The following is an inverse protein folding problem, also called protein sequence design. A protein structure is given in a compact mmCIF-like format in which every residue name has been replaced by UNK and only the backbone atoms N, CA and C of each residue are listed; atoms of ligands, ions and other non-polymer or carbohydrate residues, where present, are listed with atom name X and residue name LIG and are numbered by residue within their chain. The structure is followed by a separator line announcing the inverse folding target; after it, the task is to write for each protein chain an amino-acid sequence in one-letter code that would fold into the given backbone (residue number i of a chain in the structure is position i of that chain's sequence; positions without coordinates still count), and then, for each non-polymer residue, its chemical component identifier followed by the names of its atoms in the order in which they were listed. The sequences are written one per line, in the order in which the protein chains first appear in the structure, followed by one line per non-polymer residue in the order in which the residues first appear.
data_IF_225335214525
#
_entry.id   IF_225335214525
#
_cell.length_a   1.000
_cell.length_b   1.000
_cell.length_c   1.000
_cell.angle_alpha   90.00
_cell.angle_beta   90.00
_cell.angle_gamma   90.00
#
_symmetry.space_group_name_H-M   'P 1'
#
loop_
_entity.id
_entity.type
_entity.pdbx_description
1 polymer ?
#
# COMPACT_ATOMS: atom_id res chain seq x y z
N UNK A 1 1.40 6.90 7.72
CA UNK A 1 1.72 7.68 6.50
C UNK A 1 3.02 8.72 6.92
N UNK A 2 3.41 8.92 5.74
CA UNK A 2 4.54 10.28 5.74
C UNK A 2 4.10 11.60 5.79
N UNK A 3 2.61 11.48 5.07
CA UNK A 3 2.00 12.65 5.77
C UNK A 3 1.22 13.24 6.52
N UNK A 4 0.75 12.36 7.64
CA UNK A 4 0.47 12.32 8.72
C UNK A 4 2.20 12.79 10.11
N UNK A 5 2.93 11.98 9.74
CA UNK A 5 3.94 12.22 10.37
C UNK A 5 4.39 13.90 10.02
N UNK A 6 4.17 14.16 9.23
CA UNK A 6 4.88 15.65 8.61
C UNK A 6 4.02 16.70 9.20
N UNK A 7 2.38 16.05 9.44
CA UNK A 7 1.09 17.30 10.25
C UNK A 7 1.71 17.06 11.81
N UNK A 8 1.88 16.25 12.19
CA UNK A 8 2.20 16.39 13.36
C UNK A 8 3.64 16.78 13.95
N UNK A 9 4.71 16.84 13.04
CA UNK A 9 5.86 17.95 13.01
C UNK A 9 5.48 19.79 12.83
N UNK A 10 4.47 19.46 11.88
CA UNK A 10 3.87 20.75 11.34
C UNK A 10 3.38 21.51 13.01
N UNK A 11 2.31 20.64 13.50
CA UNK A 11 1.56 21.27 14.81
C UNK A 11 2.54 21.72 15.64
N UNK A 12 3.67 20.69 15.63
CA UNK A 12 4.79 20.97 16.35
C UNK A 12 5.73 22.22 16.53
N UNK A 13 5.85 22.73 15.63
CA UNK A 13 6.14 23.98 14.55
C UNK A 13 5.20 25.42 15.36
N UNK A 14 4.15 25.16 15.09
CA UNK A 14 2.92 26.01 14.99
C UNK A 14 2.85 26.04 16.67
N UNK A 15 2.72 24.96 17.89
CA UNK A 15 2.75 25.52 19.30
C UNK A 15 4.40 26.04 19.82
N UNK A 16 5.64 25.71 19.02
CA UNK A 16 6.91 26.48 19.36
C UNK A 16 6.23 28.13 19.14
N UNK A 17 6.00 28.22 17.39
CA UNK A 17 5.86 29.55 17.45
C UNK A 17 5.01 30.68 18.07
N UNK A 18 3.34 29.43 18.56
CA UNK A 18 2.80 30.13 19.22
C UNK A 18 3.16 30.51 20.95
N UNK A 19 4.18 29.69 21.36
CA UNK A 19 5.04 29.70 22.79
C UNK A 19 5.87 31.30 22.42
N UNK A 20 6.56 31.61 21.41
CA UNK A 20 7.63 32.58 21.13
C UNK A 20 7.02 33.61 21.20
N UNK A 21 5.67 33.62 20.22
CA UNK A 21 5.02 34.88 20.28
C UNK A 21 4.45 35.23 21.65
N UNK A 22 4.17 34.39 22.48
CA UNK A 22 3.01 35.03 23.64
C UNK A 22 4.77 35.32 24.63
N UNK A 23 5.73 34.66 24.25
CA UNK A 23 6.77 35.42 25.45
C UNK A 23 7.26 36.40 25.27
N UNK A 24 7.07 37.11 23.76
CA UNK A 24 7.53 38.13 22.85
C UNK A 24 6.75 39.09 23.52
N UNK A 25 5.39 38.85 23.42
CA UNK A 25 3.91 39.91 24.39
C UNK A 25 4.92 40.37 25.19
N UNK A 26 4.68 39.38 26.42
CA UNK A 26 5.05 39.74 27.54
C UNK A 26 5.95 40.53 27.65
N UNK A 27 7.45 40.62 27.13
CA UNK A 27 8.29 41.12 27.16
C UNK A 27 8.19 42.92 26.86
N UNK A 28 7.33 42.98 25.71
CA UNK A 28 7.32 44.25 25.43
C UNK A 28 6.04 44.83 25.31
N UNK A 29 5.60 45.47 27.10
CA UNK A 29 4.90 45.75 27.17
C UNK A 29 4.02 47.12 26.79
N UNK A 30 5.11 48.20 26.20
CA UNK A 30 4.82 49.20 25.84
C UNK A 30 4.92 49.83 24.40
N UNK A 31 5.24 48.93 23.21
CA UNK A 31 5.38 49.06 22.20
C UNK A 31 4.58 48.67 20.94
N UNK A 32 4.31 49.51 20.10
CA UNK A 32 3.19 49.19 18.90
C UNK A 32 3.95 48.40 18.10
N UNK A 33 3.65 46.99 18.16
CA UNK A 33 4.02 46.10 17.20
C UNK A 33 3.39 45.55 16.28
N UNK A 34 3.50 44.78 15.48
CA UNK A 34 2.69 44.50 14.06
C UNK A 34 2.99 43.04 14.50
N UNK A 35 2.11 41.95 13.27
CA UNK A 35 2.25 41.08 13.59
C UNK A 35 3.42 40.30 12.87
N UNK A 36 4.34 40.64 12.09
CA UNK A 36 5.36 40.53 11.10
C UNK A 36 6.48 40.52 12.36
N UNK A 37 6.37 41.48 13.60
CA UNK A 37 7.76 41.48 14.15
C UNK A 37 7.31 40.04 15.51
N UNK A 38 6.60 39.84 15.71
CA UNK A 38 5.92 38.98 16.44
C UNK A 38 6.10 37.42 15.54
N UNK A 39 5.90 37.34 14.21
CA UNK A 39 6.05 35.99 13.97
C UNK A 39 7.41 35.34 12.93
N UNK A 40 7.43 34.34 13.65
CA UNK A 40 9.18 33.52 13.51
C UNK A 40 8.51 32.41 12.64
N UNK A 41 8.70 33.10 10.72
CA UNK A 41 8.66 31.91 10.40
C UNK A 41 10.09 30.76 10.08
N UNK A 42 11.27 30.80 10.83
CA UNK A 42 12.11 30.25 10.74
C UNK A 42 12.35 28.80 11.56
N UNK A 43 11.27 29.48 12.29
CA UNK A 43 10.42 28.28 13.59
C UNK A 43 9.92 27.00 12.88
N UNK A 44 8.92 27.23 11.80
CA UNK A 44 8.51 26.04 11.47
C UNK A 44 9.27 25.66 10.05
N UNK A 45 9.83 26.43 9.46
CA UNK A 45 11.09 25.75 8.17
C UNK A 45 11.98 25.21 8.63
N UNK A 46 12.31 25.21 9.91
CA UNK A 46 13.56 24.47 10.68
C UNK A 46 12.84 22.76 11.10
N UNK A 47 11.87 23.21 11.94
CA UNK A 47 11.40 21.51 11.83
C UNK A 47 10.93 21.21 10.56
N UNK A 48 10.60 21.52 9.69
CA UNK A 48 10.15 20.51 8.39
C UNK A 48 11.50 20.43 7.82
N UNK A 49 12.45 21.22 8.01
CA UNK A 49 13.72 20.59 7.45
C UNK A 49 14.01 19.63 7.98
N UNK A 50 14.38 19.47 9.72
CA UNK A 50 14.59 18.75 10.03
C UNK A 50 13.92 17.02 9.50
N UNK A 51 12.58 17.54 9.77
CA UNK A 51 12.16 16.37 9.61
C UNK A 51 12.22 15.48 8.05
N UNK A 52 12.37 15.89 7.19
CA UNK A 52 13.16 15.36 6.04
C UNK A 52 14.72 15.42 5.69
N UNK A 53 15.57 15.46 6.86
CA UNK A 53 16.71 14.98 6.69
C UNK A 53 17.28 14.28 8.15
N UNK A 54 16.00 13.79 8.55
CA UNK A 54 16.25 12.65 9.78
C UNK A 54 15.41 11.97 9.76
N UNK A 55 14.05 11.94 9.42
CA UNK A 55 13.22 10.83 9.48
C UNK A 55 13.40 9.64 8.83
N UNK A 56 13.42 8.66 8.77
CA UNK A 56 14.12 7.41 8.26
C UNK A 56 13.11 6.68 6.94
N UNK A 57 11.82 7.91 7.03
CA UNK A 57 11.24 7.10 5.66
C UNK A 57 10.95 8.33 4.85
N UNK A 58 11.89 9.41 5.34
CA UNK A 58 12.36 10.76 4.47
C UNK A 58 13.17 10.13 3.52
N UNK A 59 13.20 9.32 2.49
CA UNK A 59 14.35 9.04 1.80
C UNK A 59 14.47 9.65 0.09
N UNK A 60 15.36 9.82 -0.16
CA UNK A 60 15.63 9.86 -1.91
C UNK A 60 15.35 8.89 -2.73
N UNK A 61 14.65 9.90 -3.84
CA UNK A 61 13.94 8.67 -4.41
C UNK A 61 14.37 8.11 -5.32
N UNK A 62 13.74 6.76 -5.81
CA UNK A 62 14.38 6.06 -6.43
C UNK A 62 14.06 6.23 -8.05
N UNK A 63 14.26 7.12 -8.80
CA UNK A 63 13.68 7.45 -10.14
C UNK A 63 14.63 6.77 -11.42
N UNK A 64 15.33 5.61 -11.36
CA UNK A 64 16.03 4.90 -12.75
C UNK A 64 15.17 4.83 -13.70
N UNK A 65 13.55 4.52 -13.37
CA UNK A 65 12.56 5.00 -14.09
C UNK A 65 11.07 4.75 -13.80
N UNK A 66 10.11 4.99 -14.15
CA UNK A 66 8.75 5.23 -13.42
C UNK A 66 8.28 4.20 -12.58
N UNK A 67 8.32 2.88 -12.70
CA UNK A 67 7.98 2.08 -12.08
C UNK A 67 8.60 1.72 -10.70
N UNK A 68 10.38 2.06 -10.56
CA UNK A 68 10.70 2.28 -9.35
C UNK A 68 10.82 3.46 -8.53
N UNK A 69 9.74 4.68 -9.13
CA UNK A 69 9.12 5.96 -8.87
C UNK A 69 8.06 5.24 -7.88
N UNK A 70 7.21 4.79 -8.72
CA UNK A 70 5.72 4.01 -8.11
C UNK A 70 6.11 3.39 -6.51
N UNK A 71 7.11 2.13 -7.22
CA UNK A 71 6.74 1.43 -6.15
C UNK A 71 7.74 1.81 -4.93
N UNK A 72 8.51 2.81 -4.88
CA UNK A 72 9.30 3.61 -3.98
C UNK A 72 8.20 3.68 -2.96
N UNK A 73 7.15 4.95 -3.78
CA UNK A 73 6.14 5.48 -2.84
C UNK A 73 5.26 4.67 -2.21
N UNK A 74 5.18 3.47 -2.94
CA UNK A 74 3.92 2.50 -2.37
C UNK A 74 4.63 1.57 -1.56
N UNK A 75 5.93 1.72 -1.20
CA UNK A 75 6.52 1.09 -0.08
C UNK A 75 5.87 0.85 1.42
N UNK A 76 6.25 -0.10 1.89
CA UNK A 76 5.69 -0.62 3.54
C UNK A 76 7.09 -0.70 4.13
N UNK A 77 7.29 -0.11 5.17
CA UNK A 77 8.74 -0.63 6.32
C UNK A 77 7.97 -0.71 7.88
N UNK A 78 8.23 -2.13 7.88
CA UNK A 78 8.46 -1.89 9.25
C UNK A 78 9.35 -1.37 10.51
N UNK A 79 10.52 -0.68 9.66
CA UNK A 79 11.75 -0.35 10.59
C UNK A 79 11.70 1.34 10.61
N UNK A 80 11.54 1.94 11.70
CA UNK A 80 11.72 3.40 11.84
C UNK A 80 11.39 4.12 13.04
N UNK A 81 10.78 4.67 13.11
CA UNK A 81 10.38 5.90 14.54
C UNK A 81 8.79 4.53 14.89
N UNK A 82 8.85 4.06 16.36
CA UNK A 82 7.72 3.64 16.53
C UNK A 82 7.88 2.05 15.72
N UNK A 83 8.25 1.26 14.92
CA UNK A 83 8.59 0.23 14.37
C UNK A 83 9.66 -0.38 15.22
N UNK A 84 10.30 -1.70 14.31
CA UNK A 84 11.32 -2.98 14.58
C UNK A 84 12.34 -2.06 14.24
N UNK A 85 13.70 -2.92 15.08
CA UNK A 85 15.14 -3.17 14.75
C UNK A 85 15.45 -4.00 13.50
N UNK A 86 16.12 -4.27 13.02
CA UNK A 86 16.13 -5.67 12.53
C UNK A 86 17.17 -6.41 13.24
N UNK A 87 17.90 -6.10 14.18
CA UNK A 87 18.34 -7.33 15.47
C UNK A 87 17.22 -7.97 16.14
N UNK A 88 16.37 -7.53 16.27
CA UNK A 88 14.98 -7.94 17.27
C UNK A 88 14.05 -8.29 16.30
N UNK A 89 13.74 -8.34 14.68
CA UNK A 89 13.18 -9.03 14.09
C UNK A 89 13.04 -10.42 13.79
N UNK A 90 12.29 -11.16 14.52
CA UNK A 90 12.60 -12.99 14.52
C UNK A 90 11.42 -13.20 13.11
N UNK A 91 11.65 -14.35 12.59
CA UNK A 91 10.99 -14.97 11.63
C UNK A 91 9.58 -14.62 11.05
N UNK A 92 9.15 -14.89 12.48
CA UNK A 92 7.46 -14.61 12.93
C UNK A 92 6.80 -12.83 12.11
N UNK A 93 7.54 -11.94 12.36
CA UNK A 93 7.58 -10.97 11.71
C UNK A 93 7.54 -10.41 10.36
N UNK A 94 8.71 -11.14 9.48
CA UNK A 94 9.13 -11.53 8.30
C UNK A 94 7.87 -12.40 7.62
N UNK A 95 7.11 -13.37 8.12
CA UNK A 95 6.64 -14.13 7.29
C UNK A 95 5.40 -13.69 6.87
N UNK A 96 4.63 -14.61 5.87
CA UNK A 96 3.34 -13.83 4.90
C UNK A 96 2.44 -13.99 6.29
N UNK A 97 1.10 -13.86 6.46
CA UNK A 97 0.02 -13.83 7.05
C UNK A 97 -1.04 -14.12 5.95
N UNK A 98 -2.15 -14.29 6.09
CA UNK A 98 -3.41 -14.63 5.23
C UNK A 98 -4.03 -13.34 5.77
N UNK A 99 -3.97 -12.45 6.24
CA UNK A 99 -4.17 -11.24 6.51
C UNK A 99 -3.55 -10.16 5.41
N UNK A 100 -2.43 -10.53 4.60
CA UNK A 100 -1.53 -10.18 3.72
C UNK A 100 -1.95 -10.20 2.43
N UNK A 101 -3.08 -10.89 2.17
CA UNK A 101 -4.03 -11.01 1.19
C UNK A 101 -4.50 -9.42 0.55
N UNK A 102 -4.30 -9.73 -0.58
CA UNK A 102 -4.70 -8.12 -1.24
C UNK A 102 -4.35 -6.70 -0.95
N UNK A 103 -3.67 -7.12 0.18
CA UNK A 103 -3.14 -5.77 0.97
C UNK A 103 -1.71 -6.09 0.55
N UNK A 104 -0.44 -6.70 1.17
CA UNK A 104 1.07 -6.53 0.87
C UNK A 104 1.24 -7.51 -0.16
N UNK A 105 1.87 -7.40 -0.90
CA UNK A 105 2.44 -8.26 -1.83
C UNK A 105 3.46 -9.42 -1.13
N UNK A 106 3.27 -10.67 -1.41
CA UNK A 106 3.97 -11.58 -0.74
C UNK A 106 5.56 -11.97 -1.44
N UNK A 107 5.73 -11.70 -2.21
CA UNK A 107 7.13 -11.84 -3.52
C UNK A 107 7.78 -10.56 -3.73
N UNK A 108 7.10 -9.36 -3.30
CA UNK A 108 8.00 -8.39 -3.84
C UNK A 108 9.02 -7.77 -2.42
N UNK A 109 9.65 -8.08 -2.03
CA UNK A 109 10.81 -7.71 -0.86
C UNK A 109 12.01 -7.40 -1.21
N UNK A 110 12.77 -6.93 -0.54
CA UNK A 110 14.43 -6.94 -0.39
C UNK A 110 14.75 -8.17 -0.75
N UNK A 111 16.16 -8.87 -0.84
CA UNK A 111 17.10 -9.58 -0.40
C UNK A 111 17.74 -9.15 0.75
N UNK A 112 17.97 -10.15 1.39
CA UNK A 112 18.77 -10.00 2.87
C UNK A 112 18.47 -9.46 4.33
N UNK A 113 19.17 -8.38 4.84
CA UNK A 113 18.62 -8.65 6.28
C UNK A 113 17.48 -8.13 6.53
N UNK A 114 17.00 -7.16 5.49
CA UNK A 114 15.78 -6.53 5.40
C UNK A 114 14.56 -7.38 4.77
N UNK A 115 14.77 -9.00 4.50
CA UNK A 115 13.72 -9.72 4.05
C UNK A 115 11.98 -9.63 4.56
N UNK A 116 11.13 -9.15 4.31
CA UNK A 116 10.16 -9.16 5.14
C UNK A 116 9.61 -8.62 5.99
N UNK A 117 10.95 -7.09 6.18
CA UNK A 117 10.34 -6.13 7.00
C UNK A 117 10.43 -5.01 6.38
N UNK A 118 10.42 -4.69 4.84
CA UNK A 118 10.34 -3.98 3.96
C UNK A 118 9.35 -4.71 3.16
N UNK A 119 7.83 -4.40 2.50
CA UNK A 119 6.94 -4.85 1.99
C UNK A 119 6.56 -4.01 0.63
N UNK A 120 5.67 -4.19 -0.35
CA UNK A 120 4.79 -3.14 -1.34
C UNK A 120 3.25 -3.63 -1.26
N UNK A 121 2.63 -2.45 -1.01
CA UNK A 121 1.10 -2.49 -1.34
C UNK A 121 0.79 -3.34 -2.69
N UNK A 122 -0.86 -4.10 -2.30
CA UNK A 122 -0.57 -4.76 -3.83
C UNK A 122 -1.66 -3.43 -4.51
N UNK A 123 -1.64 -4.06 -5.68
CA UNK A 123 -2.01 -2.72 -7.09
C UNK A 123 -3.33 -2.46 -6.35
N UNK A 124 -4.55 -2.87 -6.06
CA UNK A 124 -5.73 -2.54 -5.50
C UNK A 124 -5.96 -1.64 -3.95
N UNK A 125 -5.07 -1.95 -3.66
CA UNK A 125 -4.58 -1.79 -1.66
C UNK A 125 -4.66 -0.28 -1.52
N UNK A 126 -5.66 0.16 -0.87
CA UNK A 126 -5.64 1.51 0.01
C UNK A 126 -5.07 1.46 1.50
N UNK A 127 -4.97 2.70 1.66
CA UNK A 127 -5.01 3.09 3.37
C UNK A 127 -6.12 3.82 3.44
N UNK A 128 -6.81 3.35 4.59
CA UNK A 128 -7.91 4.45 5.25
C UNK A 128 -7.25 5.22 5.49
N UNK A 129 -8.48 6.30 6.17
CA UNK A 129 -8.06 7.55 7.59
C UNK A 129 -7.39 7.12 8.77
N UNK A 130 -7.87 5.58 9.55
CA UNK A 130 -7.48 5.06 10.18
C UNK A 130 -5.79 4.92 10.63
N UNK A 131 -5.03 4.77 9.31
CA UNK A 131 -4.31 3.99 8.62
C UNK A 131 -4.31 2.53 8.46
N UNK A 132 -4.80 1.87 8.30
CA UNK A 132 -5.37 0.49 7.87
C UNK A 132 -5.34 0.31 6.68
N UNK A 133 -4.54 -0.63 6.17
CA UNK A 133 -4.58 -1.25 4.80
C UNK A 133 -5.99 -2.37 3.98
N UNK A 134 -6.84 -1.03 3.30
CA UNK A 134 -7.71 -1.64 2.49
C UNK A 134 -7.48 -2.81 1.14
N UNK A 135 -8.28 -3.67 1.16
CA UNK A 135 -8.60 -3.94 -0.26
C UNK A 135 -10.00 -4.03 -0.83
N UNK A 136 -10.05 -3.95 -1.92
CA UNK A 136 -11.75 -3.97 -2.63
C UNK A 136 -11.65 -5.50 -3.01
N UNK A 137 -13.49 -5.83 -2.52
CA UNK A 137 -13.91 -6.85 -2.98
C UNK A 137 -15.44 -6.82 -3.71
N UNK A 138 -16.14 -7.37 -4.45
CA UNK A 138 -17.35 -7.38 -4.83
C UNK A 138 -18.44 -8.23 -3.74
N UNK A 139 -19.46 -7.77 -3.37
CA UNK A 139 -20.70 -7.75 -2.75
C UNK A 139 -21.16 -9.03 -3.61
N UNK A 140 -21.77 -10.04 -2.58
CA UNK A 140 -22.15 -11.16 -3.10
C UNK A 140 -23.67 -11.38 -2.50
N UNK A 141 -24.69 -11.48 -3.05
CA UNK A 141 -25.98 -11.66 -1.68
C UNK A 141 -27.05 -13.04 -3.16
N UNK A 142 -27.08 -14.09 -2.67
CA UNK A 142 -28.48 -15.28 -2.58
C UNK A 142 -27.21 -15.87 -4.04
N UNK A 143 -26.44 -15.69 -3.99
CA UNK A 143 -25.35 -16.31 -5.16
C UNK A 143 -24.88 -15.78 -6.70
N UNK A 144 -25.19 -14.59 -6.30
CA UNK A 144 -25.40 -13.43 -7.20
C UNK A 144 -24.35 -11.96 -7.28
N UNK A 145 -22.92 -12.06 -7.61
CA UNK A 145 -22.49 -11.24 -7.41
C UNK A 145 -23.08 -9.89 -8.51
N UNK A 146 -22.71 -8.72 -7.12
CA UNK A 146 -22.88 -7.46 -8.05
C UNK A 146 -21.41 -7.02 -8.61
N UNK A 147 -21.55 -6.82 -9.71
CA UNK A 147 -20.70 -6.35 -11.02
C UNK A 147 -20.90 -4.60 -11.48
N UNK A 148 -21.74 -4.12 -10.74
CA UNK A 148 -21.28 -2.31 -10.35
C UNK A 148 -20.42 -1.98 -9.85
N UNK A 149 -19.93 -1.06 -9.71
CA UNK A 149 -19.16 0.13 -9.19
C UNK A 149 -19.58 0.33 -7.72
N UNK A 150 -20.89 -0.03 -7.65
CA UNK A 150 -21.33 0.43 -6.16
C UNK A 150 -21.60 -0.88 -5.26
N UNK A 151 -21.14 -1.90 -6.44
CA UNK A 151 -20.67 -3.46 -5.50
C UNK A 151 -19.81 -3.39 -4.76
N UNK A 152 -18.98 -2.55 -4.96
CA UNK A 152 -17.33 -2.14 -4.54
C UNK A 152 -17.22 -1.95 -3.57
N UNK A 153 -16.69 -2.98 -2.52
CA UNK A 153 -16.48 -2.85 -0.74
C UNK A 153 -14.80 -2.74 -0.46
N UNK A 154 -14.84 -1.70 0.34
CA UNK A 154 -13.75 -1.73 0.78
C UNK A 154 -13.27 -2.35 2.30
N UNK A 155 -12.58 -3.02 2.76
CA UNK A 155 -12.97 -4.05 4.00
C UNK A 155 -11.26 -4.11 4.37
N UNK A 156 -11.01 -4.12 5.87
CA UNK A 156 -9.89 -4.03 6.56
C UNK A 156 -9.79 -5.62 6.75
N UNK A 157 -8.29 -5.72 7.91
CA UNK A 157 -8.59 -7.71 7.65
C UNK A 157 -9.39 -8.06 9.18
N UNK A 158 -9.95 -7.20 9.73
CA UNK A 158 -10.94 -7.80 10.65
C UNK A 158 -11.90 -7.98 10.31
N UNK A 159 -12.17 -6.45 9.27
CA UNK A 159 -13.86 -6.83 8.59
C UNK A 159 -14.17 -7.99 7.85
N UNK A 160 -12.72 -8.59 6.88
CA UNK A 160 -12.72 -9.82 6.30
C UNK A 160 -12.25 -11.11 6.95
N UNK A 161 -12.47 -10.70 8.06
CA UNK A 161 -12.23 -11.92 9.01
C UNK A 161 -13.43 -12.68 9.23
N UNK A 162 -13.37 -14.47 9.24
CA UNK A 162 -14.50 -15.13 9.12
C UNK A 162 -15.85 -14.89 7.67
N UNK A 163 -15.19 -14.49 6.84
CA UNK A 163 -16.58 -14.01 5.56
C UNK A 163 -15.66 -15.18 4.72
N UNK A 164 -16.42 -15.55 4.07
CA UNK A 164 -16.72 -16.23 3.05
C UNK A 164 -16.32 -16.01 1.58
N UNK A 165 -14.99 -15.99 0.84
CA UNK A 165 -14.97 -15.13 -0.39
C UNK A 165 -14.20 -16.01 -1.33
N UNK A 166 -15.08 -15.63 -2.32
CA UNK A 166 -14.99 -16.58 -3.93
C UNK A 166 -13.70 -15.76 -4.37
N UNK A 167 -12.94 -16.92 -5.27
CA UNK A 167 -11.61 -16.28 -6.32
C UNK A 167 -12.24 -15.53 -7.32
N UNK A 168 -11.64 -14.64 -7.42
CA UNK A 168 -11.73 -13.56 -8.94
C UNK A 168 -11.77 -14.34 -10.37
N UNK A 169 -11.26 -15.82 -10.55
CA UNK A 169 -11.36 -16.33 -11.29
C UNK A 169 -12.67 -17.60 -11.48
N UNK A 170 -13.78 -17.61 -10.84
CA UNK A 170 -14.76 -18.27 -10.59
C UNK A 170 -15.50 -17.73 -11.80
N UNK A 171 -16.01 -19.01 -12.79
CA UNK A 171 -16.69 -18.61 -13.66
C UNK A 171 -18.19 -17.96 -13.24
N UNK A 172 -18.54 -16.47 -13.83
CA UNK A 172 -20.00 -16.44 -13.89
C UNK A 172 -21.11 -16.59 -14.89
N UNK A 173 -22.39 -16.34 -14.78
CA UNK A 173 -22.83 -16.09 -15.92
C UNK A 173 -22.84 -13.95 -16.19
N UNK A 174 -23.65 -14.13 -17.80
CA UNK A 174 -23.44 -12.66 -17.78
C UNK A 174 -24.50 -11.78 -16.77
N UNK A 175 -25.66 -12.72 -16.29
CA UNK A 175 -26.39 -12.54 -14.71
C UNK A 175 -25.63 -12.25 -13.44
N UNK A 176 -24.03 -12.42 -13.84
CA UNK A 176 -23.33 -12.19 -12.31
C UNK A 176 -23.90 -13.54 -11.43
N UNK A 177 -24.43 -14.70 -11.77
CA UNK A 177 -24.42 -15.68 -11.07
C UNK A 177 -23.56 -16.73 -11.17
N UNK A 178 -22.94 -17.64 -10.27
CA UNK A 178 -21.89 -18.48 -10.60
C UNK A 178 -22.07 -19.28 -11.44
N UNK A 179 -21.44 -19.90 -12.26
CA UNK A 179 -21.51 -21.17 -13.16
C UNK A 179 -21.95 -22.23 -12.40
N UNK A 180 -21.25 -22.68 -11.24
CA UNK A 180 -20.43 -23.67 -11.05
C UNK A 180 -21.56 -24.38 -9.03
N UNK A 181 -22.28 -25.22 -9.18
CA UNK A 181 -22.67 -25.71 -8.09
C UNK A 181 -21.93 -25.51 -6.68
N UNK A 182 -20.59 -25.72 -7.30
CA UNK A 182 -19.60 -25.45 -5.92
C UNK A 182 -18.57 -24.43 -6.35
N UNK A 183 -18.55 -23.22 -5.68
CA UNK A 183 -17.15 -22.44 -5.49
C UNK A 183 -16.35 -22.79 -4.44
N UNK A 184 -15.04 -22.39 -5.19
CA UNK A 184 -13.51 -22.16 -4.11
C UNK A 184 -13.64 -21.17 -3.47
N UNK A 185 -13.67 -21.27 -2.67
CA UNK A 185 -13.08 -20.48 -1.98
C UNK A 185 -12.51 -20.16 -0.85
N UNK A 186 -12.25 -18.78 0.00
CA UNK A 186 -11.33 -18.56 0.66
C UNK A 186 -12.04 -17.97 2.12
N UNK A 187 -11.91 -18.61 3.46
CA UNK A 187 -12.16 -18.29 4.86
C UNK A 187 -10.86 -17.91 5.74
N UNK A 188 -10.18 -17.12 6.00
CA UNK A 188 -9.21 -16.91 6.85
C UNK A 188 -7.87 -17.92 6.09
N UNK A 189 -7.52 -18.66 7.05
CA UNK A 189 -5.87 -19.39 6.70
C UNK A 189 -6.61 -21.29 5.76
N UNK A 190 -7.85 -21.23 5.21
CA UNK A 190 -8.97 -22.55 4.86
C UNK A 190 -9.01 -22.40 3.49
N UNK A 191 -9.78 -23.28 2.86
CA UNK A 191 -9.70 -23.09 1.35
C UNK A 191 -10.93 -23.93 1.12
N UNK A 192 -11.92 -23.80 1.68
CA UNK A 192 -13.31 -24.53 2.18
C UNK A 192 -13.83 -24.34 0.12
N UNK A 193 -14.81 -25.64 -0.53
CA UNK A 193 -15.67 -25.88 -1.57
C UNK A 193 -17.18 -25.55 -1.40
N UNK A 194 -18.03 -24.48 -1.16
CA UNK A 194 -18.97 -23.91 -0.70
C UNK A 194 -20.53 -23.77 -1.64
N UNK A 195 -21.26 -23.87 -1.10
CA UNK A 195 -22.47 -23.75 -2.71
C UNK A 195 -22.37 -21.79 -2.44
N UNK A 196 -22.73 -21.42 -4.12
CA UNK A 196 -22.81 -20.07 -4.37
C UNK A 196 -23.57 -19.30 -3.22
N UNK A 197 -24.68 -19.65 -2.14
CA UNK A 197 -25.87 -19.13 -1.54
C UNK A 197 -24.68 -18.82 0.08
N UNK A 198 -23.62 -19.60 0.26
CA UNK A 198 -22.66 -19.34 1.79
C UNK A 198 -22.09 -18.10 0.87
N UNK A 199 -21.42 -17.92 0.29
CA UNK A 199 -20.47 -16.71 -0.43
C UNK A 199 -21.32 -15.53 -0.21
N UNK A 200 -20.21 -14.56 0.43
CA UNK A 200 -19.98 -13.26 1.11
C UNK A 200 -20.34 -12.36 0.09
N UNK A 201 -18.74 -12.59 -0.26
CA UNK A 201 -18.03 -11.70 -0.89
C UNK A 201 -17.16 -12.16 -2.27
N UNK A 202 -16.70 -11.78 -3.53
CA UNK A 202 -15.65 -12.36 -4.32
C UNK A 202 -14.64 -11.25 -4.33
N UNK A 203 -13.15 -11.92 -4.94
CA UNK A 203 -12.09 -11.07 -5.42
C UNK A 203 -12.06 -10.61 -6.68
N UNK A 204 -11.89 -9.08 -7.14
CA UNK A 204 -12.11 -8.40 -7.94
C UNK A 204 -11.26 -9.25 -9.10
N UNK A 205 -10.07 -9.62 -8.69
CA UNK A 205 -9.25 -9.90 -9.62
C UNK A 205 -8.20 -10.69 -9.30
N UNK A 206 -7.65 -11.75 -9.84
CA UNK A 206 -7.04 -12.47 -9.00
C UNK A 206 -5.22 -12.03 -9.39
N UNK A 207 -4.91 -11.21 -9.97
CA UNK A 207 -3.93 -10.15 -9.85
C UNK A 207 -3.95 -9.29 -8.54
N UNK A 208 -4.41 -9.54 -7.53
CA UNK A 208 -5.29 -8.08 -6.16
C UNK A 208 -3.75 -8.62 -5.25
N UNK A 209 -3.74 -10.09 -5.25
CA UNK A 209 -2.32 -10.57 -4.51
C UNK A 209 -1.46 -9.92 -5.20
N UNK A 210 -1.08 -9.38 -5.93
CA UNK A 210 0.05 -8.95 -6.27
C UNK A 210 0.86 -7.42 -6.46
N UNK A 211 1.98 -7.00 -6.18
CA UNK A 211 2.13 -5.77 -6.13
C UNK A 211 2.40 -5.27 -7.56
N UNK A 212 2.39 -3.75 -7.59
CA UNK A 212 2.58 -3.33 -9.30
C UNK A 212 3.69 -3.86 -10.32
N UNK A 213 4.71 -4.02 -9.53
CA UNK A 213 6.06 -4.67 -9.76
C UNK A 213 5.74 -6.11 -10.45
N UNK A 214 5.15 -6.91 -9.25
CA UNK A 214 4.78 -8.87 -9.63
C UNK A 214 3.59 -8.59 -10.52
N UNK A 215 2.76 -7.64 -11.19
CA UNK A 215 1.70 -7.96 -11.53
C UNK A 215 2.31 -7.31 -13.14
N UNK A 216 3.14 -7.02 -13.54
CA UNK A 216 3.97 -6.52 -14.43
C UNK A 216 4.76 -7.70 -15.40
N UNK A 217 4.92 -8.77 -14.51
CA UNK A 217 6.03 -10.02 -14.63
C UNK A 217 4.69 -11.06 -15.70
N UNK A 218 4.53 -11.53 -17.06
CA UNK A 218 4.47 -12.61 -17.86
C UNK A 218 4.34 -14.15 -17.32
N UNK A 219 3.07 -14.94 -17.21
CA UNK A 219 3.18 -16.22 -16.50
C UNK A 219 3.82 -16.00 -15.21
N UNK A 220 3.53 -14.85 -14.26
CA UNK A 220 3.66 -15.19 -12.74
C UNK A 220 3.14 -16.46 -12.05
N UNK A 221 1.85 -17.15 -12.44
CA UNK A 221 1.22 -18.01 -11.91
C UNK A 221 2.80 -19.65 -12.33
N UNK A 222 3.14 -19.40 -13.33
CA UNK A 222 3.80 -20.37 -13.76
C UNK A 222 5.90 -20.24 -13.01
N UNK A 223 5.70 -19.23 -12.35
CA UNK A 223 7.24 -18.99 -12.33
C UNK A 223 7.03 -19.41 -10.40
N UNK A 224 8.78 -19.51 -10.29
CA UNK A 224 9.06 -19.59 -8.90
C UNK A 224 9.29 -18.64 -7.77
N UNK A 225 8.25 -18.45 -6.66
CA UNK A 225 8.17 -17.48 -6.34
C UNK A 225 9.80 -16.84 -5.63
N UNK A 226 10.49 -17.81 -5.31
CA UNK A 226 12.27 -16.87 -5.62
C UNK A 226 12.54 -16.25 -7.09
N UNK A 227 12.46 -16.94 -8.03
CA UNK A 227 12.79 -15.62 -9.16
C UNK A 227 11.61 -15.11 -9.34
N UNK A 228 10.17 -15.33 -9.21
CA UNK A 228 9.72 -13.67 -8.91
C UNK A 228 10.03 -12.42 -8.25
N UNK A 229 10.55 -12.80 -7.35
CA UNK A 229 11.34 -11.85 -6.06
C UNK A 229 12.32 -11.32 -6.23
N UNK A 230 13.57 -12.31 -7.43
CA UNK A 230 14.42 -11.59 -8.25
C UNK A 230 13.92 -10.52 -9.43
N UNK A 231 13.19 -10.91 -10.22
CA UNK A 231 12.47 -10.47 -11.47
C UNK A 231 11.93 -9.05 -10.89
N UNK A 232 11.13 -8.93 -9.77
CA UNK A 232 10.35 -7.81 -9.19
C UNK A 232 11.75 -6.68 -9.23
N UNK A 233 12.43 -7.04 -8.74
CA UNK A 233 14.04 -6.03 -7.78
C UNK A 233 14.63 -5.45 -9.00
N UNK A 234 14.48 -6.94 -10.29
CA UNK A 234 15.41 -6.48 -11.64
C UNK A 234 14.64 -5.12 -11.92
N UNK A 235 13.36 -5.69 -12.62
CA UNK A 235 12.38 -4.41 -13.14
C UNK A 235 13.15 -3.25 -12.98
N UNK A 236 13.01 -3.11 -11.33
CA UNK A 236 13.38 -1.57 -10.57
C UNK A 236 14.45 -0.92 -11.33
N UNK A 237 15.44 -2.21 -11.70
CA UNK A 237 16.88 -1.21 -11.71
C UNK A 237 16.91 -1.08 -13.26
N UNK A 238 15.71 -1.47 -14.42
CA UNK A 238 16.08 -0.99 -15.66
C UNK A 238 16.03 -0.39 -16.10
N UNK A 239 17.44 0.61 -17.37
CA UNK A 239 17.68 1.88 -17.53
C UNK A 239 16.32 2.40 -18.90
N UNK A 240 15.95 3.07 -18.54
CA UNK A 240 15.01 3.75 -20.11
C UNK A 240 15.81 3.65 -21.13
N UNK A 241 15.31 3.07 -22.36
CA UNK A 241 15.99 3.31 -23.77
C UNK A 241 15.81 4.87 -24.39
N UNK A 242 16.54 5.36 -25.00
CA UNK A 242 16.11 6.44 -25.88
C UNK A 242 14.95 6.51 -26.78
N UNK A 243 14.80 4.84 -27.35
CA UNK A 243 13.81 4.72 -27.99
C UNK A 243 13.07 3.38 -27.55
N UNK A 244 12.05 3.66 -26.60
CA UNK A 244 11.17 2.51 -25.93
C UNK A 244 10.63 1.22 -26.94
N UNK A 245 10.82 0.14 -26.81
CA UNK A 245 9.86 -0.43 -27.62
C UNK A 245 8.94 -1.04 -26.51
N UNK A 246 7.77 -1.72 -27.21
CA UNK A 246 6.26 -2.26 -26.48
C UNK A 246 7.02 -3.53 -26.15
N UNK A 247 6.61 -4.60 -25.30
CA UNK A 247 6.75 -5.55 -25.01
C UNK A 247 6.25 -6.74 -26.09
N UNK A 248 6.46 -7.70 -26.71
CA UNK A 248 6.05 -8.61 -26.88
C UNK A 248 5.05 -9.56 -25.98
N UNK A 249 5.31 -9.74 -24.84
CA UNK A 249 4.26 -10.45 -24.07
C UNK A 249 4.20 -9.50 -22.84
N UNK A 250 3.25 -9.10 -22.84
CA UNK A 250 2.54 -8.02 -21.79
C UNK A 250 1.62 -8.91 -20.88
N UNK A 251 1.16 -8.10 -19.20
CA UNK A 251 0.17 -8.46 -18.79
C UNK A 251 -0.91 -7.42 -19.38
N UNK A 252 -2.31 -7.26 -18.39
CA UNK A 252 -3.51 -6.51 -18.94
C UNK A 252 -3.22 -4.78 -18.29
N UNK A 253 -2.34 -5.31 -16.97
CA UNK A 253 -1.76 -3.73 -16.73
C UNK A 253 -0.95 -2.94 -17.54
N UNK A 254 0.16 -3.46 -18.20
CA UNK A 254 0.84 -2.91 -18.81
C UNK A 254 -0.16 -2.56 -20.41
N UNK A 255 -1.45 -2.58 -20.47
CA UNK A 255 -2.09 -2.04 -21.94
C UNK A 255 -2.67 -0.81 -20.66
N UNK A 256 -3.07 -0.81 -19.26
CA UNK A 256 -3.36 0.01 -18.77
C UNK A 256 -2.85 1.66 -19.02
N UNK A 257 -1.20 1.33 -18.58
CA UNK A 257 -0.22 2.29 -18.94
C UNK A 257 0.00 2.98 -20.23
N UNK A 258 -0.10 2.48 -21.11
CA UNK A 258 -0.33 2.84 -22.66
C UNK A 258 -0.57 3.14 -23.63
N UNK A 259 -2.00 3.28 -23.54
CA UNK A 259 -3.45 3.97 -23.79
C UNK A 259 -3.44 5.67 -23.26
#
# INVERSE_FOLDING_TARGET
TVGEQLSNQFAIGLARMSRTIRERMNVRDNEVFTPIDLINAKTISSVINSFFGTNALSQFMDQTNPLAEITHKRRMSALGPGGLSRERAGFEVRDVHYTHYGRLCPIETPEGPNIGLISSLCVFAKINELGFIETPYRKVAEGKVDLSDEGLVYLTAEEEEAKIIAQGNAPLNDDGTFVRDKVKSRQDADYPVVPPSEVELMDVSPQQIASIAASLIPFLEHDDANRALMGSNMMRQAVPLLKSEAPIVGTGICLLYTS
#
